data_IF_981037116665
#
_entry.id   IF_981037116665
#
_cell.length_a   1.000
_cell.length_b   1.000
_cell.length_c   1.000
_cell.angle_alpha   90.00
_cell.angle_beta   90.00
_cell.angle_gamma   90.00
#
_symmetry.space_group_name_H-M   'P 1'
#
loop_
_entity.id
_entity.type
_entity.pdbx_description
1 polymer ?
#
# COMPACT_ATOMS: atom_id res chain seq x y z
N UNK A 1 24.44 -4.92 -3.14
CA UNK A 1 22.67 -5.20 -3.36
C UNK A 1 22.33 -3.86 -3.10
N UNK A 2 21.07 -3.87 -3.69
CA UNK A 2 20.28 -2.47 -4.00
C UNK A 2 19.56 -2.23 -2.74
N UNK A 3 19.93 -1.09 -1.82
CA UNK A 3 19.28 -0.80 -0.80
C UNK A 3 17.52 -0.08 -1.27
N UNK A 4 17.02 -0.84 -0.19
CA UNK A 4 15.51 -0.80 -0.84
C UNK A 4 14.88 1.09 0.04
N UNK A 5 14.61 2.00 -0.68
CA UNK A 5 14.15 3.43 -0.50
C UNK A 5 12.88 3.32 0.87
N UNK A 6 13.17 3.57 1.58
CA UNK A 6 11.81 3.99 2.69
C UNK A 6 10.57 4.81 1.53
N UNK A 7 11.15 5.98 0.72
CA UNK A 7 9.97 7.07 0.18
C UNK A 7 9.29 5.84 -1.09
N UNK A 8 9.84 5.04 -1.49
CA UNK A 8 9.32 4.05 -2.36
C UNK A 8 7.91 3.24 -1.91
N UNK A 9 8.66 2.83 -0.79
CA UNK A 9 7.90 2.23 0.08
C UNK A 9 6.39 2.87 0.31
N UNK A 10 6.31 4.49 1.14
CA UNK A 10 5.65 4.65 1.45
C UNK A 10 4.65 5.41 -0.36
N UNK A 11 5.09 5.52 -0.80
CA UNK A 11 4.57 6.06 -2.18
C UNK A 11 4.19 4.76 -2.62
N UNK A 12 4.14 3.66 -2.93
CA UNK A 12 3.61 2.44 -2.92
C UNK A 12 2.17 2.09 -1.90
N UNK A 13 2.10 2.13 -0.69
CA UNK A 13 0.88 2.39 0.13
C UNK A 13 0.50 3.69 -0.09
N UNK A 14 0.68 4.60 -0.37
CA UNK A 14 -0.61 5.65 -0.65
C UNK A 14 -0.80 5.74 -2.08
N UNK A 15 -0.07 5.20 -3.21
CA UNK A 15 -1.12 4.77 -3.95
C UNK A 15 -1.83 3.87 -3.82
N UNK A 16 -1.79 2.61 -3.60
CA UNK A 16 -2.32 1.92 -3.32
C UNK A 16 -4.01 1.90 -2.66
N UNK A 17 -3.65 2.73 -1.44
CA UNK A 17 -4.83 3.63 -0.67
C UNK A 17 -5.88 4.37 -1.70
N UNK A 18 -4.98 5.35 -2.82
CA UNK A 18 -6.36 5.94 -3.50
C UNK A 18 -6.62 5.12 -4.54
N UNK A 19 -5.93 4.06 -4.91
CA UNK A 19 -6.85 3.50 -6.05
C UNK A 19 -7.61 2.19 -5.57
N UNK A 20 -7.31 2.22 -4.32
CA UNK A 20 -8.57 1.46 -3.39
C UNK A 20 -9.76 2.18 -3.34
N UNK A 21 -9.47 3.21 -2.96
CA UNK A 21 -10.79 4.56 -2.72
C UNK A 21 -11.41 4.49 -3.78
N UNK A 22 -10.85 4.60 -5.08
CA UNK A 22 -11.63 4.78 -6.28
C UNK A 22 -12.24 4.19 -6.59
N UNK A 23 -12.12 2.83 -6.75
CA UNK A 23 -12.46 1.73 -7.60
C UNK A 23 -12.26 0.07 -6.70
N UNK A 24 -12.25 0.38 -5.11
CA UNK A 24 -12.04 -0.93 -4.30
C UNK A 24 -11.47 -1.49 -4.61
N UNK A 25 -11.02 -2.82 -3.41
CA UNK A 25 -10.43 -4.05 -3.76
C UNK A 25 -9.98 -4.87 -4.88
N UNK A 26 -11.20 -5.09 -5.06
CA UNK A 26 -10.95 -5.96 -6.58
C UNK A 26 -10.67 -5.54 -7.73
N UNK A 27 -10.45 -4.16 -8.06
CA UNK A 27 -10.26 -3.60 -9.27
C UNK A 27 -8.89 -2.75 -9.26
N UNK A 28 -8.47 -3.37 -7.31
CA UNK A 28 -6.73 -2.25 -7.91
C UNK A 28 -5.78 -3.47 -8.27
N UNK A 29 -4.87 -2.77 -8.85
CA UNK A 29 -3.33 -4.19 -8.97
C UNK A 29 -2.44 -3.85 -8.70
N UNK A 30 -1.23 -4.73 -8.47
CA UNK A 30 -0.07 -4.30 -9.08
C UNK A 30 0.85 -3.59 -10.14
N UNK A 31 0.23 -3.43 -10.90
CA UNK A 31 0.41 -2.98 -12.40
C UNK A 31 -0.29 -1.65 -12.29
N UNK A 32 -1.49 -1.35 -11.61
CA UNK A 32 -2.21 -0.05 -12.03
C UNK A 32 -1.33 0.77 -10.62
N UNK A 33 -0.90 0.03 -9.64
CA UNK A 33 0.02 0.87 -8.37
C UNK A 33 1.38 0.98 -9.09
N UNK A 34 2.12 0.26 -9.38
CA UNK A 34 3.39 0.42 -10.41
C UNK A 34 3.45 1.42 -11.13
N UNK A 35 2.31 1.35 -12.48
CA UNK A 35 2.16 3.01 -12.86
C UNK A 35 1.46 4.03 -12.30
N UNK A 36 1.00 4.27 -11.33
CA UNK A 36 0.99 5.62 -10.67
C UNK A 36 2.34 6.11 -9.31
N UNK A 37 2.84 5.03 -8.94
CA UNK A 37 4.06 4.77 -8.55
C UNK A 37 5.67 5.94 -9.40
N UNK A 38 5.41 4.83 -10.66
CA UNK A 38 6.25 5.62 -11.87
C UNK A 38 7.67 4.65 -11.37
N UNK A 39 7.30 3.48 -10.99
CA UNK A 39 8.11 1.90 -11.26
C UNK A 39 7.73 0.77 -12.43
N UNK A 40 8.49 -0.02 -12.53
CA UNK A 40 8.30 -0.87 -12.81
C UNK A 40 7.22 -2.35 -12.15
N UNK A 41 6.82 -3.46 -12.17
CA UNK A 41 6.05 -3.97 -11.71
C UNK A 41 7.02 -5.41 -10.82
N UNK A 42 8.00 -5.30 -11.34
CA UNK A 42 9.37 -6.02 -10.89
C UNK A 42 10.07 -5.16 -9.67
N UNK A 43 10.14 -4.05 -9.96
CA UNK A 43 10.74 -3.09 -8.87
C UNK A 43 9.69 -3.75 -7.69
N UNK A 44 8.22 -2.83 -7.64
CA UNK A 44 7.22 -3.39 -6.94
C UNK A 44 7.66 -4.61 -5.83
N UNK A 45 7.58 -5.62 -6.64
CA UNK A 45 7.46 -7.04 -5.61
C UNK A 45 9.18 -6.73 -5.28
N UNK A 46 9.91 -5.85 -5.14
CA UNK A 46 11.03 -6.05 -4.16
C UNK A 46 10.85 -5.14 -3.28
N UNK A 47 9.76 -5.06 -3.28
CA UNK A 47 9.03 -4.23 -1.99
C UNK A 47 7.91 -4.93 -1.33
N UNK A 48 6.96 -5.22 -2.05
CA UNK A 48 5.77 -6.24 -1.66
C UNK A 48 5.38 -6.93 -2.73
N UNK A 49 5.69 -8.44 -2.07
CA UNK A 49 5.68 -9.54 -2.71
C UNK A 49 4.24 -9.91 -3.24
N UNK A 50 3.34 -9.31 -2.84
CA UNK A 50 1.54 -9.34 -3.50
C UNK A 50 0.83 -7.85 -3.45
N UNK A 51 -0.23 -7.99 -3.82
CA UNK A 51 -1.23 -6.77 -3.60
C UNK A 51 -1.90 -6.95 -2.18
N UNK A 52 -2.34 -8.32 -1.64
CA UNK A 52 -2.67 -8.62 -0.46
C UNK A 52 -1.67 -8.04 0.62
N UNK A 53 -0.65 -7.93 0.78
CA UNK A 53 0.72 -7.67 1.35
C UNK A 53 0.62 -5.97 1.32
N UNK A 54 0.27 -5.19 0.33
CA UNK A 54 0.10 -3.62 0.20
C UNK A 54 -1.13 -3.26 0.88
N UNK A 55 -2.56 -3.84 0.67
CA UNK A 55 -3.99 -3.69 0.77
C UNK A 55 -3.65 -4.14 2.73
N UNK A 56 -2.90 -4.62 2.96
CA UNK A 56 -2.49 -5.18 4.62
C UNK A 56 -1.93 -3.72 5.39
N UNK A 57 -0.90 -3.55 5.20
CA UNK A 57 -0.37 -2.07 5.21
C UNK A 57 -1.26 -0.76 5.49
N UNK A 58 -2.12 -0.75 4.73
CA UNK A 58 -3.24 0.30 4.18
C UNK A 58 -4.34 0.23 5.33
N UNK A 59 -5.15 -1.24 5.62
CA UNK A 59 -5.93 -1.52 6.46
C UNK A 59 -5.22 -0.78 7.61
N UNK A 60 -4.28 -1.54 7.77
CA UNK A 60 -3.36 -1.09 9.76
C UNK A 60 -3.34 -0.18 9.85
N UNK A 61 -2.94 0.73 8.53
CA UNK A 61 -2.67 2.05 9.18
C UNK A 61 -4.24 2.52 9.47
N UNK A 62 -5.18 2.47 8.84
CA UNK A 62 -6.81 2.55 9.10
C UNK A 62 -6.98 2.43 10.22
N UNK A 63 -6.38 1.07 11.02
CA UNK A 63 -7.32 0.16 12.25
C UNK A 63 -6.43 1.28 13.15
N UNK A 64 -5.16 1.56 13.04
CA UNK A 64 -4.45 1.75 14.10
C UNK A 64 -4.84 3.59 14.15
N UNK A 65 -5.26 4.19 13.25
CA UNK A 65 -6.09 5.38 13.38
C UNK A 65 -7.37 5.46 14.05
N UNK A 66 -7.61 4.40 13.79
CA UNK A 66 -9.62 4.12 14.27
C UNK A 66 -9.58 3.86 15.83
N UNK A 67 -8.56 2.81 15.77
CA UNK A 67 -8.35 2.22 17.23
C UNK A 67 -8.00 3.96 18.72
N UNK A 68 -7.34 4.70 18.09
CA UNK A 68 -6.08 5.30 18.79
C UNK A 68 -7.56 6.50 18.61
N UNK A 69 -8.30 7.19 17.81
CA UNK A 69 -9.84 8.16 17.63
C UNK A 69 -10.83 7.58 18.31
N UNK A 70 -10.72 6.05 18.43
CA UNK A 70 -12.17 5.51 19.14
C UNK A 70 -12.07 5.19 20.60
N UNK A 71 -10.53 5.59 21.19
CA UNK A 71 -10.23 5.18 22.72
C UNK A 71 -10.73 3.51 22.73
N UNK A 72 -10.76 2.72 21.95
CA UNK A 72 -10.93 1.76 22.36
C UNK A 72 -10.09 0.85 23.64
N UNK A 73 -10.58 -0.05 24.47
CA UNK A 73 -9.95 -0.43 25.56
C UNK A 73 -8.85 -1.43 25.13
N UNK A 74 -8.68 -2.12 24.26
CA UNK A 74 -7.47 -3.43 23.38
C UNK A 74 -7.06 -2.73 23.19
#
# INVERSE_FOLDING_TARGET
MQVLKEKIRDKILKADENIFYEKGFKDTTTRSIAKAVGISVSNLYLYYENREVIFTGVVDEFYEYFIKKAKLPW
#
